data_IF_929615762377
#
_entry.id   IF_929615762377
#
_cell.length_a   1.000
_cell.length_b   1.000
_cell.length_c   1.000
_cell.angle_alpha   90.00
_cell.angle_beta   90.00
_cell.angle_gamma   90.00
#
_symmetry.space_group_name_H-M   'P 1'
#
loop_
_entity.id
_entity.type
_entity.pdbx_description
1 polymer ?
#
# COMPACT_ATOMS: atom_id res chain seq x y z
N UNK A 1 22.51 30.84 -18.95
CA UNK A 1 21.78 29.79 -18.60
C UNK A 1 20.59 30.23 -19.07
N UNK A 2 19.58 29.39 -20.35
CA UNK A 2 19.10 29.86 -21.04
C UNK A 2 17.56 29.46 -20.25
N UNK A 3 16.60 29.99 -20.87
CA UNK A 3 15.23 29.92 -20.34
C UNK A 3 14.53 28.66 -20.40
N UNK A 4 14.78 27.92 -21.51
CA UNK A 4 15.39 26.21 -21.94
C UNK A 4 15.46 25.34 -20.17
N UNK A 5 16.22 25.79 -19.69
CA UNK A 5 16.61 25.34 -18.19
C UNK A 5 15.81 25.37 -17.03
N UNK A 6 15.20 26.34 -17.54
CA UNK A 6 14.50 27.10 -16.40
C UNK A 6 13.29 26.27 -16.40
N UNK A 7 12.55 26.09 -17.33
CA UNK A 7 11.43 25.62 -17.84
C UNK A 7 11.77 24.23 -17.70
N UNK A 8 12.90 23.52 -17.77
CA UNK A 8 12.85 22.44 -17.43
C UNK A 8 13.07 21.96 -16.00
N UNK A 9 13.25 22.69 -15.50
CA UNK A 9 13.76 22.70 -13.65
C UNK A 9 11.81 23.10 -13.09
N UNK A 10 11.68 23.68 -13.74
CA UNK A 10 9.80 24.59 -12.92
C UNK A 10 8.96 22.94 -13.35
N UNK A 11 9.00 22.17 -14.66
CA UNK A 11 8.43 21.13 -15.11
C UNK A 11 8.76 20.27 -14.03
N UNK A 12 9.94 19.38 -13.98
CA UNK A 12 10.40 18.84 -12.80
C UNK A 12 9.90 18.67 -11.59
N UNK A 13 9.81 20.27 -10.72
CA UNK A 13 9.40 20.18 -9.36
C UNK A 13 7.91 20.12 -9.30
N UNK A 14 7.22 20.79 -10.39
CA UNK A 14 5.71 20.87 -10.70
C UNK A 14 5.38 19.13 -11.18
N UNK A 15 5.79 18.32 -11.30
CA UNK A 15 5.90 16.74 -11.25
C UNK A 15 6.14 16.11 -10.10
N UNK A 16 6.94 16.30 -9.38
CA UNK A 16 7.30 15.75 -8.28
C UNK A 16 6.42 16.69 -7.17
N UNK A 17 5.97 17.61 -6.91
CA UNK A 17 4.84 17.94 -6.37
C UNK A 17 3.48 17.42 -6.49
N UNK A 18 3.31 17.48 -7.93
CA UNK A 18 1.84 16.04 -7.83
C UNK A 18 2.46 14.94 -7.56
N UNK A 19 2.97 14.10 -7.91
CA UNK A 19 2.99 12.73 -7.16
C UNK A 19 3.48 13.09 -5.85
N UNK A 20 3.60 13.72 -4.86
CA UNK A 20 3.46 14.13 -3.60
C UNK A 20 2.59 14.12 -2.85
N UNK A 21 1.51 15.40 -3.56
CA UNK A 21 0.25 15.45 -3.36
C UNK A 21 -0.45 13.80 -3.26
N UNK A 22 -0.60 13.32 -4.70
CA UNK A 22 -1.08 11.76 -4.72
C UNK A 22 -0.57 11.14 -3.56
N UNK A 23 0.80 10.74 -2.96
CA UNK A 23 1.12 9.75 -1.57
C UNK A 23 0.56 10.28 -1.13
N UNK A 24 0.53 11.52 -0.53
CA UNK A 24 -0.28 12.48 0.86
C UNK A 24 -1.90 12.19 0.78
N UNK A 25 -2.26 12.12 -0.36
CA UNK A 25 -3.96 11.84 -0.07
C UNK A 25 -4.12 9.92 -0.25
N UNK A 26 -2.86 9.01 -0.97
CA UNK A 26 -3.09 7.88 -0.46
C UNK A 26 -2.87 7.56 1.08
N UNK A 27 -1.87 8.12 1.30
CA UNK A 27 -1.85 7.90 2.91
C UNK A 27 -2.73 8.74 3.99
N UNK A 28 -3.75 9.34 3.44
CA UNK A 28 -4.30 9.73 3.96
C UNK A 28 -5.72 8.93 4.10
N UNK A 29 -5.68 8.19 3.36
CA UNK A 29 -7.17 7.62 2.62
C UNK A 29 -7.08 6.35 3.18
N UNK A 30 -5.60 5.34 3.36
CA UNK A 30 -5.05 4.41 4.16
C UNK A 30 -5.14 4.26 5.59
N UNK A 31 -5.57 5.72 5.94
CA UNK A 31 -5.34 6.33 7.49
C UNK A 31 -6.26 6.10 7.85
N UNK A 32 -7.67 6.96 6.92
CA UNK A 32 -9.36 6.90 7.37
C UNK A 32 -10.02 5.51 7.14
N UNK A 33 -9.09 4.75 5.97
CA UNK A 33 -9.47 3.40 5.98
C UNK A 33 -9.26 2.37 6.99
N UNK A 34 -8.40 2.75 7.95
CA UNK A 34 -7.28 1.65 8.73
C UNK A 34 -8.06 1.85 10.49
N UNK A 35 -7.59 3.37 10.52
CA UNK A 35 -8.23 3.64 11.88
C UNK A 35 -9.81 4.07 12.10
N UNK A 36 -10.82 4.74 11.00
CA UNK A 36 -11.90 4.91 11.34
C UNK A 36 -13.14 4.31 10.80
N UNK A 37 -12.79 3.65 9.89
CA UNK A 37 -13.40 2.50 9.05
C UNK A 37 -13.21 1.24 9.13
N UNK A 38 -12.50 0.92 9.93
CA UNK A 38 -11.82 -0.53 10.71
C UNK A 38 -13.42 -1.19 11.15
N UNK A 39 -13.47 -2.46 10.85
CA UNK A 39 -14.54 -3.10 11.45
C UNK A 39 -13.68 -3.79 12.35
N UNK A 40 -14.05 -3.74 13.85
CA UNK A 40 -13.38 -4.70 14.89
C UNK A 40 -14.58 -5.80 15.32
N UNK A 41 -14.02 -6.81 15.09
CA UNK A 41 -15.11 -8.31 15.75
C UNK A 41 -13.64 -9.20 17.06
N UNK A 42 -13.84 -8.08 17.97
CA UNK A 42 -13.48 -8.52 19.17
C UNK A 42 -11.72 -7.92 19.26
N UNK A 43 -10.82 -8.36 20.35
CA UNK A 43 -9.42 -7.76 20.40
C UNK A 43 -8.20 -8.35 19.10
N UNK A 44 -8.96 -9.38 18.34
CA UNK A 44 -8.63 -10.37 17.49
C UNK A 44 -8.35 -10.21 16.26
N UNK A 45 -9.99 -9.44 15.64
CA UNK A 45 -10.27 -9.47 14.39
C UNK A 45 -10.52 -8.19 14.07
N UNK A 46 -9.41 -7.65 12.97
CA UNK A 46 -9.93 -5.79 12.63
C UNK A 46 -9.90 -5.91 10.66
N UNK A 47 -11.23 -5.86 10.37
CA UNK A 47 -11.49 -6.23 9.00
C UNK A 47 -11.31 -4.57 8.55
N UNK A 48 -10.17 -4.45 7.77
CA UNK A 48 -9.84 -2.99 7.16
C UNK A 48 -9.25 -3.18 6.13
N UNK A 49 -9.48 -1.91 4.85
CA UNK A 49 -8.84 -1.58 3.89
C UNK A 49 -7.64 -0.72 3.76
N UNK A 50 -7.17 -0.73 4.86
CA UNK A 50 -6.10 0.36 4.96
C UNK A 50 -4.68 0.14 3.96
N UNK A 51 -4.47 -1.34 3.51
CA UNK A 51 -3.35 -2.17 2.83
C UNK A 51 -4.00 -1.52 1.42
N UNK A 52 -5.13 -0.89 1.20
CA UNK A 52 -5.53 -1.35 -0.47
C UNK A 52 -4.62 0.42 -1.03
N UNK A 53 -4.88 1.23 -0.41
CA UNK A 53 -3.81 2.68 -1.10
C UNK A 53 -2.43 2.41 -0.98
N UNK A 54 -1.86 1.62 -0.07
CA UNK A 54 -0.55 1.30 0.09
C UNK A 54 -0.42 0.61 -0.78
N UNK A 55 -0.94 -0.87 -1.36
CA UNK A 55 -0.38 -1.37 -2.21
C UNK A 55 -0.85 -0.63 -3.47
N UNK A 56 -1.77 0.41 -4.10
CA UNK A 56 -2.17 0.55 -4.84
C UNK A 56 -0.90 1.77 -5.29
N UNK A 57 -0.33 2.72 -4.65
CA UNK A 57 0.73 3.17 -4.16
C UNK A 57 1.90 2.56 -5.04
N UNK A 58 2.22 1.27 -4.72
CA UNK A 58 3.03 0.55 -4.51
C UNK A 58 3.30 -0.26 -6.33
N UNK A 59 2.41 -0.45 -6.75
CA UNK A 59 1.68 -0.88 -7.94
C UNK A 59 2.29 0.18 -9.01
N UNK A 60 1.52 1.21 -8.89
CA UNK A 60 1.68 2.56 -9.85
C UNK A 60 2.41 3.20 -10.03
N UNK A 61 3.08 3.82 -8.65
CA UNK A 61 4.22 4.59 -8.31
C UNK A 61 5.51 4.00 -7.86
N UNK A 62 5.68 2.38 -7.65
CA UNK A 62 6.52 1.77 -7.85
C UNK A 62 6.75 1.12 -6.06
N UNK A 63 7.76 0.53 -5.52
CA UNK A 63 8.43 -0.08 -3.99
C UNK A 63 8.68 1.10 -3.62
N UNK A 64 9.42 2.05 -3.41
CA UNK A 64 9.59 3.28 -2.65
C UNK A 64 8.49 3.90 -2.12
N UNK A 65 7.87 4.28 -3.38
CA UNK A 65 6.30 4.92 -3.15
C UNK A 65 5.63 4.57 -2.02
N UNK A 66 5.16 2.98 -2.68
CA UNK A 66 4.76 2.01 -1.78
C UNK A 66 5.08 2.15 -0.07
N UNK A 67 6.36 1.98 -0.25
CA UNK A 67 6.89 1.81 1.57
C UNK A 67 6.56 3.18 1.82
N UNK A 68 6.96 3.78 1.43
CA UNK A 68 6.60 5.09 2.29
C UNK A 68 5.13 5.59 2.74
N UNK A 69 4.43 5.60 1.91
CA UNK A 69 2.84 5.52 1.92
C UNK A 69 2.33 4.29 3.50
N UNK A 70 3.46 3.56 3.22
CA UNK A 70 2.66 2.39 4.15
C UNK A 70 3.10 2.76 5.25
N UNK A 71 4.75 3.14 5.85
CA UNK A 71 4.91 3.63 6.74
C UNK A 71 4.36 4.62 7.26
N UNK A 72 4.27 5.75 6.65
CA UNK A 72 3.85 6.86 7.29
C UNK A 72 2.20 7.02 7.56
N UNK A 73 1.66 6.66 7.18
CA UNK A 73 0.23 6.17 7.25
C UNK A 73 0.09 5.11 8.56
N UNK A 74 0.98 4.37 8.58
CA UNK A 74 1.00 3.69 10.18
C UNK A 74 1.63 4.41 11.34
N UNK A 75 2.31 5.01 10.92
CA UNK A 75 3.29 5.92 11.74
C UNK A 75 1.94 7.58 12.58
N UNK A 76 1.54 7.75 11.42
CA UNK A 76 0.80 9.09 11.34
C UNK A 76 -0.54 8.31 12.51
N UNK A 77 -1.10 7.54 11.44
CA UNK A 77 -2.13 6.89 11.76
C UNK A 77 -2.08 6.28 13.85
N UNK A 78 -1.33 5.62 14.08
CA UNK A 78 -1.07 5.97 15.23
C UNK A 78 -1.03 6.53 16.55
N UNK A 79 -0.63 7.92 16.30
CA UNK A 79 -0.08 8.83 16.65
C UNK A 79 -1.84 9.56 17.20
N UNK A 80 -2.61 9.80 15.34
CA UNK A 80 -3.92 10.56 15.57
C UNK A 80 -4.80 9.19 16.27
N UNK A 81 -4.55 8.21 16.53
CA UNK A 81 -5.75 7.65 17.24
C UNK A 81 -4.76 6.74 18.83
N UNK A 82 -3.92 7.91 19.56
CA UNK A 82 -3.57 7.10 20.38
C UNK A 82 -2.94 5.77 20.85
N UNK A 83 -2.54 4.93 19.61
CA UNK A 83 -2.08 3.72 19.49
C UNK A 83 -0.54 4.03 20.17
N UNK A 84 0.02 2.99 20.64
CA UNK A 84 1.17 2.92 20.70
C UNK A 84 2.22 2.31 19.43
N UNK A 85 2.95 3.19 19.23
CA UNK A 85 3.62 2.48 17.46
C UNK A 85 4.26 1.27 17.88
N UNK A 86 4.28 0.18 17.44
CA UNK A 86 5.10 -0.92 16.68
C UNK A 86 6.05 -0.94 15.77
N UNK A 87 7.39 -0.75 15.95
CA UNK A 87 7.78 -1.08 15.02
C UNK A 87 8.21 -2.06 13.91
N UNK A 88 7.65 -2.87 14.42
CA UNK A 88 7.72 -4.35 13.61
C UNK A 88 6.02 -4.06 12.43
N UNK A 89 5.48 -3.93 13.36
CA UNK A 89 4.31 -3.35 12.13
C UNK A 89 4.07 -2.06 11.57
N UNK A 90 4.99 -1.62 11.78
CA UNK A 90 5.37 -0.13 10.75
C UNK A 90 6.34 -0.45 9.82
N UNK A 91 7.05 -1.43 10.10
CA UNK A 91 7.79 -2.58 9.15
C UNK A 91 7.11 -3.42 8.51
N UNK A 92 5.83 -3.80 8.81
CA UNK A 92 5.22 -4.78 8.25
C UNK A 92 4.37 -3.98 7.16
N UNK A 93 3.76 -2.41 7.23
CA UNK A 93 3.33 -1.68 6.63
C UNK A 93 3.80 -1.33 5.60
N UNK A 94 5.36 -1.20 5.57
CA UNK A 94 6.32 -0.59 4.86
C UNK A 94 6.83 -1.28 3.47
N UNK A 95 6.82 -3.29 4.51
CA UNK A 95 6.84 -3.99 3.55
C UNK A 95 5.78 -4.58 2.63
N UNK A 96 4.53 -4.36 2.98
CA UNK A 96 3.57 -4.31 2.13
C UNK A 96 3.52 -3.41 1.00
N UNK A 97 4.20 -2.03 0.60
CA UNK A 97 3.98 -1.71 0.12
C UNK A 97 5.48 -1.62 -1.09
N UNK A 98 6.21 -2.18 -0.60
CA UNK A 98 7.50 -2.28 -1.46
C UNK A 98 7.48 -3.50 -2.15
N UNK A 99 6.44 -4.90 -1.71
CA UNK A 99 6.14 -6.21 -2.40
C UNK A 99 5.30 -5.68 -3.74
N UNK A 100 4.73 -4.65 -3.51
CA UNK A 100 3.60 -4.38 -4.06
C UNK A 100 4.00 -3.73 -5.35
N UNK A 101 5.07 -2.38 -4.95
CA UNK A 101 5.79 -2.24 -5.96
C UNK A 101 6.63 -3.10 -6.67
N UNK A 102 7.45 -3.80 -5.99
CA UNK A 102 8.59 -4.67 -6.83
C UNK A 102 7.80 -5.92 -7.16
N UNK A 103 6.89 -6.79 -7.04
CA UNK A 103 6.13 -7.95 -7.68
C UNK A 103 5.65 -7.43 -9.14
N UNK A 104 5.22 -6.66 -9.34
CA UNK A 104 4.90 -6.10 -10.58
C UNK A 104 6.48 -6.44 -11.37
N UNK A 105 7.33 -5.89 -11.08
CA UNK A 105 8.54 -6.08 -11.90
C UNK A 105 9.67 -7.12 -12.14
N UNK A 106 8.93 -7.77 -11.53
CA UNK A 106 9.31 -9.26 -11.41
C UNK A 106 8.67 -10.57 -12.21
N UNK A 107 7.01 -10.30 -12.25
CA UNK A 107 5.98 -11.00 -12.99
C UNK A 107 6.29 -10.51 -14.16
N UNK A 108 6.76 -8.96 -14.82
CA UNK A 108 6.65 -8.85 -16.17
C UNK A 108 7.69 -9.95 -16.55
N UNK A 109 8.68 -9.97 -15.79
CA UNK A 109 9.53 -10.94 -16.20
C UNK A 109 9.03 -12.03 -16.59
N UNK A 110 8.64 -12.39 -16.15
CA UNK A 110 8.19 -13.85 -16.11
C UNK A 110 6.90 -13.93 -17.39
N UNK A 111 6.35 -12.71 -17.90
CA UNK A 111 5.20 -12.66 -18.77
C UNK A 111 3.94 -12.57 -18.16
N UNK A 112 3.87 -12.29 -17.16
CA UNK A 112 2.10 -12.59 -16.46
C UNK A 112 2.08 -10.85 -16.06
N UNK A 113 1.02 -10.70 -16.38
CA UNK A 113 0.12 -9.59 -16.83
C UNK A 113 -0.98 -9.26 -16.72
N UNK A 114 -1.78 -7.94 -16.45
CA UNK A 114 -3.19 -7.78 -15.87
C UNK A 114 -3.73 -8.03 -14.50
N UNK A 115 -4.67 -9.06 -14.79
CA UNK A 115 -5.52 -9.09 -13.43
C UNK A 115 -4.69 -10.13 -12.87
N UNK A 116 -4.16 -11.40 -13.49
CA UNK A 116 -3.19 -12.41 -12.83
C UNK A 116 -2.07 -11.52 -11.53
N UNK A 117 -1.57 -10.57 -12.50
CA UNK A 117 -0.47 -10.13 -11.76
C UNK A 117 -0.76 -9.27 -10.35
N UNK A 118 -2.30 -8.53 -10.26
CA UNK A 118 -2.06 -8.18 -9.30
C UNK A 118 -2.50 -8.64 -8.18
N UNK A 119 -3.45 -10.00 -8.72
CA UNK A 119 -3.94 -11.07 -7.47
C UNK A 119 -2.71 -11.68 -7.04
N UNK A 120 -1.71 -11.98 -7.65
CA UNK A 120 -0.67 -12.39 -7.04
C UNK A 120 0.19 -11.31 -6.20
N UNK A 121 0.60 -10.19 -6.48
CA UNK A 121 0.81 -9.12 -5.96
C UNK A 121 0.16 -8.96 -4.42
N UNK A 122 -1.21 -8.75 -4.54
CA UNK A 122 -1.96 -8.34 -3.34
C UNK A 122 -1.93 -10.00 -2.53
N UNK A 123 -1.56 -10.30 -2.84
CA UNK A 123 -1.57 -12.10 -2.03
C UNK A 123 -0.49 -12.16 -1.31
N UNK A 124 0.60 -11.81 -1.67
CA UNK A 124 2.36 -12.01 -1.94
C UNK A 124 2.47 -11.07 -0.40
N UNK A 125 2.03 -9.78 -1.23
CA UNK A 125 2.14 -8.77 -0.35
C UNK A 125 1.42 -8.88 1.31
N UNK A 126 -0.06 -9.15 1.21
CA UNK A 126 -0.80 -9.49 2.42
C UNK A 126 -0.03 -10.39 2.97
N UNK A 127 0.00 -11.56 2.75
CA UNK A 127 0.94 -13.09 3.18
C UNK A 127 2.33 -12.46 4.01
N UNK A 128 2.87 -11.62 3.02
CA UNK A 128 4.25 -11.69 3.86
C UNK A 128 4.52 -10.32 5.04
N UNK A 129 3.61 -9.19 4.95
CA UNK A 129 3.73 -7.88 5.34
C UNK A 129 2.47 -7.87 6.73
N UNK A 130 1.52 -8.50 5.89
CA UNK A 130 0.30 -8.49 7.11
C UNK A 130 0.12 -9.97 8.13
N UNK A 131 0.19 -10.87 7.27
CA UNK A 131 0.33 -12.54 8.31
C UNK A 131 1.67 -12.74 8.68
N UNK A 132 2.76 -12.43 7.95
CA UNK A 132 3.69 -12.91 8.94
C UNK A 132 4.61 -11.75 9.71
N UNK A 133 4.86 -10.65 9.22
CA UNK A 133 5.89 -9.44 9.78
C UNK A 133 5.07 -9.28 11.00
N UNK A 134 3.46 -8.53 10.48
CA UNK A 134 2.51 -8.21 11.57
C UNK A 134 1.84 -8.76 12.63
N UNK A 135 2.07 -10.08 12.58
CA UNK A 135 1.45 -10.95 13.40
C UNK A 135 2.62 -11.18 14.92
N UNK A 136 4.11 -11.33 14.04
CA UNK A 136 5.24 -11.32 14.87
C UNK A 136 4.97 -10.21 15.54
N UNK A 137 5.18 -8.80 15.45
CA UNK A 137 5.18 -7.39 15.92
C UNK A 137 4.12 -7.56 17.01
N UNK A 138 2.67 -7.97 16.55
CA UNK A 138 2.08 -8.20 17.59
C UNK A 138 1.97 -9.01 18.62
N UNK A 139 2.08 -10.64 18.44
CA UNK A 139 2.42 -11.56 19.19
C UNK A 139 3.69 -11.15 20.11
N UNK A 140 5.07 -10.77 19.60
CA UNK A 140 5.96 -10.11 20.62
C UNK A 140 5.77 -8.90 21.43
N UNK A 141 4.80 -7.90 20.62
CA UNK A 141 4.53 -6.92 21.75
C UNK A 141 3.24 -6.74 22.67
N UNK A 142 2.32 -7.84 22.61
CA UNK A 142 1.40 -7.35 23.55
C UNK A 142 1.02 -9.26 23.88
N UNK A 143 2.15 -10.02 23.86
CA UNK A 143 1.84 -11.42 24.53
C UNK A 143 1.07 -12.40 23.87
N UNK A 144 0.34 -12.05 22.70
CA UNK A 144 -0.97 -12.84 21.86
C UNK A 144 -0.28 -14.11 21.44
N UNK A 145 -0.93 -15.28 21.50
CA UNK A 145 -0.81 -16.72 21.36
C UNK A 145 -0.52 -16.72 19.90
N UNK A 146 1.00 -16.52 19.26
CA UNK A 146 1.00 -16.11 17.41
C UNK A 146 0.47 -17.56 16.65
N UNK A 147 -0.27 -18.69 16.90
CA UNK A 147 -0.70 -19.46 15.96
C UNK A 147 -2.22 -18.77 16.12
N UNK A 148 -3.09 -18.59 16.97
CA UNK A 148 -4.35 -18.74 17.29
C UNK A 148 -4.40 -17.11 15.71
N UNK A 149 -3.29 -15.69 16.65
CA UNK A 149 -3.53 -14.84 15.86
C UNK A 149 -3.11 -15.20 13.78
N UNK A 150 -2.52 -15.92 14.02
CA UNK A 150 -2.08 -16.30 12.83
C UNK A 150 -3.31 -17.15 11.51
N UNK A 151 -3.59 -17.75 12.17
CA UNK A 151 -4.76 -18.37 11.88
C UNK A 151 -6.01 -17.33 11.44
N UNK A 152 -6.48 -16.27 12.40
CA UNK A 152 -7.50 -15.59 12.55
C UNK A 152 -7.07 -14.78 10.80
N UNK A 153 -5.48 -14.16 11.01
CA UNK A 153 -4.88 -13.30 10.28
C UNK A 153 -5.28 -14.03 8.47
N UNK A 154 -5.03 -14.87 8.37
CA UNK A 154 -5.10 -15.92 7.26
C UNK A 154 -6.59 -15.85 6.90
N UNK A 155 -7.40 -16.14 7.43
CA UNK A 155 -8.71 -15.77 7.00
C UNK A 155 -9.08 -14.29 6.66
N UNK A 156 -8.87 -13.62 7.50
CA UNK A 156 -9.19 -12.08 7.46
C UNK A 156 -8.41 -11.76 6.17
N UNK A 157 -7.23 -11.54 6.03
CA UNK A 157 -6.57 -11.60 4.85
C UNK A 157 -6.85 -12.14 3.71
N UNK A 158 -7.34 -13.47 3.52
CA UNK A 158 -8.35 -13.84 2.29
C UNK A 158 -9.30 -13.24 1.48
N UNK A 159 -9.99 -12.96 2.45
CA UNK A 159 -11.22 -11.81 2.20
C UNK A 159 -10.64 -10.23 1.97
N UNK A 160 -10.32 -9.64 2.71
CA UNK A 160 -9.65 -8.46 2.48
C UNK A 160 -8.93 -8.02 1.38
N UNK A 161 -7.90 -9.07 1.18
CA UNK A 161 -7.19 -9.23 0.27
C UNK A 161 -7.81 -9.20 -1.19
N UNK A 162 -8.84 -10.10 -1.27
CA UNK A 162 -9.87 -10.41 -2.50
C UNK A 162 -10.53 -8.94 -2.83
N UNK A 163 -10.93 -8.43 -1.84
CA UNK A 163 -11.47 -6.99 -1.83
C UNK A 163 -10.40 -5.94 -2.98
N UNK A 164 -9.31 -5.72 -1.74
CA UNK A 164 -8.24 -5.06 -2.27
C UNK A 164 -7.68 -5.07 -3.62
N UNK A 165 -7.57 -6.21 -4.15
CA UNK A 165 -7.17 -6.88 -5.39
C UNK A 165 -8.55 -6.38 -6.59
N UNK A 166 -9.90 -6.87 -5.99
CA UNK A 166 -10.64 -6.08 -6.73
C UNK A 166 -10.90 -4.76 -7.07
N UNK A 167 -10.61 -4.05 -6.10
CA UNK A 167 -10.37 -2.42 -6.21
C UNK A 167 -9.37 -2.56 -6.76
N UNK A 168 -8.20 -2.62 -6.04
CA UNK A 168 -7.09 -2.04 -7.40
C UNK A 168 -7.24 -1.86 -8.62
N UNK A 169 -7.68 -3.87 -8.61
CA UNK A 169 -7.82 -3.87 -10.14
C UNK A 169 -8.74 -3.01 -10.90
N UNK A 170 -10.03 -2.48 -10.49
CA UNK A 170 -11.06 -1.23 -11.01
C UNK A 170 -10.42 -0.32 -11.34
N UNK A 171 -9.61 0.42 -10.14
CA UNK A 171 -8.97 1.39 -10.10
C UNK A 171 -8.09 1.51 -11.17
N UNK A 172 -6.93 0.27 -11.76
CA UNK A 172 -5.99 0.71 -12.41
C UNK A 172 -6.75 0.17 -13.82
N UNK A 173 -7.77 -0.32 -14.43
CA UNK A 173 -8.92 -0.43 -15.33
C UNK A 173 -9.38 0.49 -16.46
N UNK A 174 -9.76 1.45 -15.14
CA UNK A 174 -10.19 2.66 -15.27
C UNK A 174 -9.63 3.53 -16.53
N UNK A 175 -9.84 4.11 -17.53
CA UNK A 175 -9.05 4.56 -18.58
C UNK A 175 -8.88 6.19 -18.00
N UNK A 176 -9.88 6.78 -17.86
CA UNK A 176 -9.60 7.99 -16.96
C UNK A 176 -8.32 8.13 -16.14
N UNK A 177 -8.20 7.05 -15.10
CA UNK A 177 -7.58 7.06 -14.25
C UNK A 177 -5.58 6.84 -14.50
N UNK A 178 -6.01 5.88 -15.38
CA UNK A 178 -5.07 5.21 -16.21
C UNK A 178 -3.64 6.17 -16.87
N UNK A 179 -5.08 7.04 -17.78
CA UNK A 179 -4.14 8.54 -18.79
C UNK A 179 -3.59 9.24 -17.67
N UNK A 180 -3.93 9.85 -16.55
CA UNK A 180 -3.47 10.72 -15.83
C UNK A 180 -2.41 10.51 -14.72
N UNK A 181 -2.26 8.43 -14.76
CA UNK A 181 -1.14 8.20 -14.21
C UNK A 181 0.22 7.87 -14.89
N UNK A 182 -0.27 7.93 -16.73
CA UNK A 182 0.81 7.90 -17.57
C UNK A 182 1.56 9.30 -17.60
N UNK A 183 0.63 10.02 -17.71
CA UNK A 183 1.14 12.22 -17.65
C UNK A 183 2.07 12.02 -16.58
N UNK A 184 1.21 11.54 -15.31
CA UNK A 184 2.50 11.68 -14.04
C UNK A 184 3.57 11.39 -14.32
N UNK A 185 3.73 9.79 -15.03
CA UNK A 185 5.30 9.25 -15.16
C UNK A 185 5.76 9.74 -16.26
N UNK A 186 5.27 10.60 -17.18
CA UNK A 186 5.57 11.09 -18.51
C UNK A 186 5.89 10.01 -19.32
N UNK A 187 4.82 8.99 -19.60
CA UNK A 187 4.91 8.58 -20.42
C UNK A 187 3.65 8.18 -21.59
N UNK A 188 3.82 9.96 -22.20
CA UNK A 188 2.68 10.08 -22.96
C UNK A 188 3.32 9.36 -24.49
N UNK A 189 2.46 8.82 -24.82
CA UNK A 189 2.29 8.07 -26.26
C UNK A 189 1.49 9.37 -27.26
#
# INVERSE_FOLDING_TARGET
MGCAEEVFFINKQAKNLRLTLILAMLTAISIVCGKYLAIRGGDVMRFSLENMPIIFAGMVFGPAAGALVGVVADLVGCIMVGYTINPVVTLGAGAIGLIAGGMPMLLKRARIEGTLETVITVAVAHLVGSVLIKTLGLSAYYDMPFIILMLWRVLNYAIVGALDGVLVQVIKSNKGISLQINRLKGEEK
#
